data_IF_094152627439
#
_entry.id   IF_094152627439
#
_cell.length_a   1.000
_cell.length_b   1.000
_cell.length_c   1.000
_cell.angle_alpha   90.00
_cell.angle_beta   90.00
_cell.angle_gamma   90.00
#
_symmetry.space_group_name_H-M   'P 1'
#
loop_
_entity.id
_entity.type
_entity.pdbx_description
1 polymer ?
#
# COMPACT_ATOMS: atom_id res chain seq x y z
N UNK A 1 -13.47 11.65 -13.76
CA UNK A 1 -13.81 11.81 -12.25
C UNK A 1 -13.50 10.81 -11.96
N UNK A 2 -12.24 10.72 -10.59
CA UNK A 2 -12.19 9.24 -9.85
C UNK A 2 -12.92 9.23 -9.07
N UNK A 3 -13.25 7.62 -8.84
CA UNK A 3 -14.27 7.36 -7.89
C UNK A 3 -13.45 8.05 -6.46
N UNK A 4 -14.36 7.61 -4.96
CA UNK A 4 -13.73 8.31 -3.59
C UNK A 4 -13.10 6.73 -3.95
N UNK A 5 -12.88 5.67 -3.93
CA UNK A 5 -12.06 4.18 -3.49
C UNK A 5 -10.87 4.74 -4.18
N UNK A 6 -11.02 5.27 -5.84
CA UNK A 6 -9.64 5.10 -6.52
C UNK A 6 -8.70 6.31 -5.52
N UNK A 7 -9.27 7.51 -5.24
CA UNK A 7 -8.58 8.46 -4.68
C UNK A 7 -8.25 8.27 -3.38
N UNK A 8 -8.72 7.57 -2.62
CA UNK A 8 -8.33 7.12 -1.60
C UNK A 8 -7.12 6.14 -1.71
N UNK A 9 -7.31 5.15 -3.01
CA UNK A 9 -6.18 3.92 -2.82
C UNK A 9 -5.00 5.22 -3.36
N UNK A 10 -5.11 6.16 -4.22
CA UNK A 10 -3.94 7.29 -4.78
C UNK A 10 -3.09 7.90 -3.39
N UNK A 11 -4.06 8.41 -2.35
CA UNK A 11 -3.20 8.71 -1.06
C UNK A 11 -2.67 8.12 -0.44
N UNK A 12 -3.02 6.63 -0.09
CA UNK A 12 -2.42 5.66 0.43
C UNK A 12 -1.06 5.21 -0.15
N UNK A 13 -1.12 5.17 -1.34
CA UNK A 13 0.18 4.95 -2.39
C UNK A 13 1.18 6.00 -1.90
N UNK A 14 0.31 6.72 -2.35
CA UNK A 14 1.73 8.24 -1.91
C UNK A 14 2.09 8.33 -0.81
N UNK A 15 1.39 8.07 0.69
CA UNK A 15 2.13 7.81 2.24
C UNK A 15 2.94 6.61 1.92
N UNK A 16 2.85 5.45 1.58
CA UNK A 16 4.04 4.82 1.65
C UNK A 16 5.01 4.79 1.04
N UNK A 17 4.76 5.51 0.10
CA UNK A 17 6.46 5.75 -1.01
C UNK A 17 6.80 6.89 0.32
N UNK A 18 6.11 7.84 0.56
CA UNK A 18 6.52 8.83 1.13
C UNK A 18 7.41 8.44 2.87
N UNK A 19 6.86 7.20 3.44
CA UNK A 19 6.84 6.80 4.46
C UNK A 19 8.47 5.67 3.90
N UNK A 20 8.48 4.97 2.74
CA UNK A 20 9.80 4.41 2.42
C UNK A 20 11.33 4.98 2.61
N UNK A 21 11.48 5.85 2.95
CA UNK A 21 12.22 6.92 3.28
C UNK A 21 12.33 7.48 4.30
N UNK A 22 11.62 7.44 6.02
CA UNK A 22 11.53 8.00 7.31
C UNK A 22 11.73 7.13 7.38
N UNK A 23 12.69 7.79 8.77
CA UNK A 23 13.52 6.78 9.86
C UNK A 23 12.45 6.60 10.64
N UNK A 24 12.34 5.12 10.82
CA UNK A 24 11.64 4.86 12.11
C UNK A 24 11.63 5.34 13.36
N UNK A 25 10.72 5.44 14.11
CA UNK A 25 10.74 5.71 15.53
C UNK A 25 9.37 4.99 15.73
N UNK A 26 10.01 4.04 17.43
CA UNK A 26 9.23 3.89 18.30
C UNK A 26 7.85 4.37 18.92
N UNK A 27 6.97 4.79 18.17
CA UNK A 27 5.64 5.47 18.49
C UNK A 27 4.97 4.73 18.91
N UNK A 28 4.88 4.01 19.79
CA UNK A 28 3.76 3.42 21.05
C UNK A 28 2.77 3.08 19.87
N UNK A 29 2.45 1.96 19.67
CA UNK A 29 0.90 1.64 18.91
C UNK A 29 0.20 1.66 19.49
N UNK A 30 -0.46 2.74 19.37
CA UNK A 30 -1.64 3.84 18.75
C UNK A 30 -2.39 3.26 17.17
N UNK A 31 -3.19 2.69 17.36
CA UNK A 31 -3.91 2.54 16.50
C UNK A 31 -4.29 4.17 15.89
N UNK A 32 -3.75 4.19 14.67
CA UNK A 32 -4.24 6.00 13.87
C UNK A 32 -5.29 5.30 13.32
N UNK A 33 -6.42 6.06 13.31
CA UNK A 33 -7.61 6.34 12.62
C UNK A 33 -7.11 7.54 11.80
N UNK A 34 -6.86 7.23 10.65
CA UNK A 34 -6.55 8.24 9.79
C UNK A 34 -7.68 8.23 8.41
N UNK A 35 -7.89 9.56 7.77
CA UNK A 35 -8.73 10.41 7.17
C UNK A 35 -7.81 10.12 5.71
N UNK A 36 -7.77 9.52 4.51
CA UNK A 36 -7.19 10.24 3.27
C UNK A 36 -8.33 11.69 2.99
N UNK A 37 -7.26 12.61 2.30
CA UNK A 37 -8.46 13.76 2.03
C UNK A 37 -7.61 14.41 0.53
N UNK A 38 -8.77 14.73 -0.22
CA UNK A 38 -8.34 14.91 -1.33
C UNK A 38 -8.71 16.50 -1.94
N UNK A 39 -8.83 17.75 -2.31
CA UNK A 39 -8.94 18.80 -2.96
C UNK A 39 -8.57 18.92 -4.86
N UNK A 40 -9.23 19.05 -5.18
CA UNK A 40 -9.28 18.80 -6.59
C UNK A 40 -10.20 20.28 -7.06
N UNK A 41 -10.50 20.88 -6.56
CA UNK A 41 -11.31 22.30 -6.59
C UNK A 41 -10.50 23.37 -7.28
N UNK A 42 -10.48 23.73 -8.72
CA UNK A 42 -9.74 24.68 -9.00
C UNK A 42 -9.62 26.11 -9.12
N UNK A 43 -11.08 26.24 -8.33
CA UNK A 43 -11.58 27.65 -8.01
C UNK A 43 -10.47 27.93 -6.80
N UNK A 44 -10.43 26.78 -5.72
CA UNK A 44 -10.08 27.02 -4.94
C UNK A 44 -8.37 26.52 -4.52
N UNK A 45 -7.84 25.97 -5.42
CA UNK A 45 -6.28 25.66 -5.82
C UNK A 45 -6.03 27.37 -6.54
N UNK A 46 -7.19 28.29 -7.21
CA UNK A 46 -6.20 29.48 -7.93
C UNK A 46 -6.30 30.39 -6.44
N UNK A 47 -6.38 30.06 -5.11
CA UNK A 47 -6.23 30.32 -3.83
C UNK A 47 -6.56 32.14 -4.06
N UNK A 48 -7.15 32.41 -2.76
CA UNK A 48 -7.63 34.16 -2.36
C UNK A 48 -6.45 34.36 -2.23
N UNK A 49 -6.12 35.91 -2.62
CA UNK A 49 -5.30 36.52 -1.90
C UNK A 49 -4.57 36.54 -0.67
N UNK A 50 -3.50 36.33 -0.01
CA UNK A 50 -2.74 35.86 1.27
C UNK A 50 -1.43 36.79 1.00
N UNK A 51 -1.37 37.67 2.38
CA UNK A 51 -0.06 38.50 3.15
C UNK A 51 0.63 37.67 3.07
N UNK A 52 1.03 36.31 3.71
CA UNK A 52 1.69 35.88 3.57
C UNK A 52 2.51 35.18 2.31
N UNK A 53 4.06 34.97 2.77
CA UNK A 53 4.41 34.82 1.65
C UNK A 53 5.52 33.36 1.74
N UNK A 54 5.55 32.54 0.63
CA UNK A 54 6.04 31.08 0.78
C UNK A 54 7.72 31.35 -0.13
N UNK A 55 8.78 30.94 0.52
CA UNK A 55 9.94 30.98 0.84
C UNK A 55 10.79 29.75 0.57
N UNK A 56 10.56 29.15 -0.69
CA UNK A 56 11.35 27.58 -0.92
C UNK A 56 12.25 27.50 -0.34
N UNK A 57 13.14 26.43 0.39
CA UNK A 57 14.13 26.22 1.24
C UNK A 57 15.32 25.38 0.28
N UNK A 58 16.55 26.49 0.25
CA UNK A 58 16.86 25.93 -1.01
C UNK A 58 18.46 25.90 -0.22
N UNK A 59 18.45 26.34 0.72
CA UNK A 59 20.27 26.27 1.42
C UNK A 59 20.39 25.70 2.63
N UNK A 60 21.61 25.40 3.24
CA UNK A 60 21.58 24.95 4.28
C UNK A 60 21.37 25.79 5.85
N UNK A 61 21.61 27.65 5.82
CA UNK A 61 20.87 28.12 6.46
C UNK A 61 19.13 28.04 6.61
N UNK A 62 18.37 28.05 5.46
CA UNK A 62 16.96 27.94 5.07
C UNK A 62 16.89 26.45 5.84
N UNK A 63 17.33 25.49 5.57
CA UNK A 63 16.97 24.05 6.59
C UNK A 63 17.30 24.16 8.16
N UNK A 64 18.34 25.06 8.62
CA UNK A 64 18.44 25.19 9.85
C UNK A 64 17.20 26.57 10.68
N UNK A 65 16.65 27.20 9.60
CA UNK A 65 15.53 28.02 9.98
C UNK A 65 14.31 26.82 9.94
N UNK A 66 14.14 26.26 9.39
CA UNK A 66 12.92 24.76 9.32
C UNK A 66 12.94 24.13 10.51
N UNK A 67 14.24 23.96 11.05
CA UNK A 67 14.84 23.24 11.94
C UNK A 67 14.27 23.73 13.30
N UNK A 68 14.49 25.07 13.48
CA UNK A 68 13.94 26.20 14.32
C UNK A 68 12.56 26.16 14.70
N UNK A 69 11.63 26.45 13.60
CA UNK A 69 10.32 26.82 13.22
C UNK A 69 9.72 25.21 14.08
N UNK A 70 10.12 24.28 13.29
CA UNK A 70 9.61 22.38 13.55
C UNK A 70 10.06 22.54 15.48
N UNK A 71 11.16 23.10 15.91
CA UNK A 71 11.82 22.87 17.40
C UNK A 71 10.37 23.60 18.51
N UNK A 72 9.50 24.71 17.90
CA UNK A 72 9.05 25.85 18.02
C UNK A 72 7.65 25.38 18.39
N UNK A 73 7.27 24.31 16.95
CA UNK A 73 5.97 23.56 16.84
C UNK A 73 5.78 22.62 18.00
N UNK A 74 6.73 21.73 18.24
CA UNK A 74 6.48 20.35 18.42
C UNK A 74 7.09 20.24 20.28
N UNK A 75 7.62 22.03 20.83
CA UNK A 75 7.83 21.72 22.03
C UNK A 75 6.39 22.19 23.29
N UNK A 76 5.53 22.75 22.71
CA UNK A 76 4.51 22.07 23.43
C UNK A 76 3.77 21.05 23.85
N UNK A 77 4.77 19.95 22.68
CA UNK A 77 3.89 18.66 22.85
C UNK A 77 5.19 17.41 23.79
N UNK A 78 6.03 18.82 24.52
CA UNK A 78 7.36 17.62 25.05
C UNK A 78 7.84 17.03 24.20
N UNK A 79 8.02 17.41 22.94
CA UNK A 79 8.81 16.46 22.11
C UNK A 79 10.28 17.48 21.54
N UNK A 80 10.83 17.80 22.85
CA UNK A 80 11.72 18.52 23.11
C UNK A 80 13.11 18.01 22.28
N UNK A 81 13.43 16.70 22.39
CA UNK A 81 14.77 15.66 21.74
C UNK A 81 15.07 16.42 20.85
N UNK A 82 16.62 17.03 20.90
CA UNK A 82 17.01 17.42 19.71
C UNK A 82 17.16 15.92 18.32
N UNK A 83 17.36 15.03 19.00
CA UNK A 83 17.78 14.08 18.01
C UNK A 83 16.42 13.46 17.14
N UNK A 84 15.46 14.04 17.87
CA UNK A 84 13.99 13.79 17.35
C UNK A 84 13.55 15.11 16.30
N UNK A 85 14.22 15.59 16.29
CA UNK A 85 13.73 16.89 15.11
C UNK A 85 14.63 17.67 14.23
N UNK A 86 15.79 16.29 14.53
CA UNK A 86 16.59 16.51 13.52
C UNK A 86 16.50 15.68 12.41
N UNK A 87 15.63 14.21 12.77
CA UNK A 87 15.07 13.23 12.32
C UNK A 87 13.96 14.09 11.13
N UNK A 88 13.24 14.52 11.76
CA UNK A 88 12.24 15.17 10.67
C UNK A 88 13.21 15.93 9.63
N UNK A 89 14.40 16.59 10.16
CA UNK A 89 14.80 17.49 9.12
C UNK A 89 15.35 16.54 8.04
N UNK A 90 16.27 15.59 8.11
CA UNK A 90 16.68 14.06 7.65
C UNK A 90 16.08 13.70 6.32
N UNK A 91 14.56 13.33 7.25
CA UNK A 91 13.36 12.46 6.43
C UNK A 91 12.79 13.91 5.19
N UNK A 92 13.16 15.54 5.71
CA UNK A 92 12.01 16.29 4.71
C UNK A 92 13.08 16.55 4.04
N UNK A 93 14.51 16.34 4.22
CA UNK A 93 15.68 16.41 2.99
C UNK A 93 15.44 15.37 2.06
N UNK A 94 15.85 13.89 2.96
CA UNK A 94 15.47 12.66 1.78
C UNK A 94 14.27 12.61 0.84
N UNK A 95 13.10 13.45 1.48
CA UNK A 95 11.77 13.44 0.79
C UNK A 95 12.10 14.38 -0.37
N UNK A 96 12.74 15.53 0.10
CA UNK A 96 13.24 16.94 -1.03
C UNK A 96 14.11 16.21 -2.21
N UNK A 97 15.23 15.26 -2.08
CA UNK A 97 16.20 14.74 -2.50
C UNK A 97 15.73 13.69 -3.62
N UNK A 98 14.73 12.92 -2.85
CA UNK A 98 14.32 11.57 -3.96
C UNK A 98 13.19 11.44 -4.64
N UNK A 99 12.11 12.41 -4.20
CA UNK A 99 11.13 12.89 -5.05
C UNK A 99 10.85 14.43 -5.37
N UNK A 100 12.09 15.25 -5.23
CA UNK A 100 11.76 16.63 -5.64
C UNK A 100 10.69 17.40 -4.80
N UNK A 101 10.42 17.27 -3.80
CA UNK A 101 9.74 17.53 -2.32
C UNK A 101 9.75 19.02 -2.60
N UNK A 102 9.19 20.15 -1.96
CA UNK A 102 9.39 21.11 -1.77
C UNK A 102 9.00 22.02 -0.25
N UNK A 103 9.65 22.03 0.67
CA UNK A 103 9.72 22.84 1.73
C UNK A 103 9.73 24.62 1.69
N UNK A 104 8.80 25.26 2.40
CA UNK A 104 8.27 26.25 2.34
C UNK A 104 8.31 26.90 3.75
N UNK A 105 9.36 27.88 4.24
CA UNK A 105 9.00 28.93 5.44
C UNK A 105 8.02 29.75 5.02
N UNK A 106 7.04 30.43 6.01
CA UNK A 106 5.62 31.19 5.63
C UNK A 106 6.19 32.13 6.55
N UNK A 107 6.50 33.29 5.86
CA UNK A 107 6.58 35.11 6.28
C UNK A 107 5.48 36.12 6.05
N UNK A 108 5.08 36.31 7.27
CA UNK A 108 4.30 37.34 7.49
C UNK A 108 5.07 38.63 7.56
N UNK A 109 4.89 39.82 7.33
CA UNK A 109 5.54 41.09 7.57
C UNK A 109 7.13 41.15 8.24
N UNK A 110 7.74 40.00 7.47
CA UNK A 110 8.88 40.01 7.70
C UNK A 110 9.14 38.96 8.91
N UNK A 111 8.36 38.74 9.57
CA UNK A 111 8.57 37.18 10.60
C UNK A 111 8.11 35.98 9.83
N UNK A 112 8.55 34.77 10.15
CA UNK A 112 8.71 33.53 10.65
C UNK A 112 7.14 32.61 10.92
N UNK A 113 6.33 32.13 10.39
CA UNK A 113 5.17 32.09 11.04
C UNK A 113 4.39 30.81 11.53
N UNK A 114 5.07 30.30 10.63
CA UNK A 114 5.03 28.23 9.65
C UNK A 114 6.15 28.11 8.95
N UNK A 115 5.25 27.45 8.94
CA UNK A 115 6.30 26.00 7.55
C UNK A 115 4.67 25.35 6.64
N UNK A 116 5.68 24.64 5.43
CA UNK A 116 4.43 23.85 4.67
C UNK A 116 5.51 23.14 3.91
N UNK A 117 5.03 21.76 3.69
CA UNK A 117 5.77 20.71 2.73
C UNK A 117 4.65 20.29 1.72
N UNK A 118 5.01 20.10 0.05
CA UNK A 118 4.48 19.47 -0.61
C UNK A 118 5.29 18.30 -1.42
N UNK A 119 5.09 17.47 -1.52
CA UNK A 119 6.09 16.24 -2.78
C UNK A 119 4.89 16.06 -3.44
N UNK A 120 5.68 15.94 -5.14
CA UNK A 120 4.98 15.72 -6.04
C UNK A 120 5.21 14.25 -6.59
N UNK A 121 3.65 13.74 -7.20
CA UNK A 121 3.24 12.92 -7.17
C UNK A 121 2.85 12.58 -8.70
N UNK A 122 3.34 11.75 -9.64
CA UNK A 122 3.02 11.79 -11.10
C UNK A 122 2.39 10.59 -11.74
N UNK A 123 0.54 10.91 -11.15
CA UNK A 123 -0.22 9.60 -11.42
C UNK A 123 -1.28 9.53 -12.70
N UNK A 124 -1.21 8.60 -13.68
CA UNK A 124 -2.37 8.75 -14.88
C UNK A 124 -2.00 10.20 -15.39
N UNK A 125 -0.46 10.72 -15.65
CA UNK A 125 -0.29 12.23 -16.44
C UNK A 125 -0.60 13.38 -15.60
N UNK A 126 -1.51 13.51 -14.29
CA UNK A 126 -1.75 14.11 -13.44
C UNK A 126 -0.75 14.41 -12.73
N UNK A 127 -0.21 15.83 -12.36
CA UNK A 127 0.57 16.18 -11.23
C UNK A 127 -0.11 16.28 -9.82
N UNK A 128 0.07 15.42 -8.70
CA UNK A 128 -0.54 15.53 -7.48
C UNK A 128 0.42 15.97 -6.74
N UNK A 129 -0.09 17.02 -5.40
CA UNK A 129 0.89 17.12 -4.31
C UNK A 129 0.57 17.28 -3.02
N UNK A 130 1.19 15.97 -2.52
CA UNK A 130 0.89 15.62 -1.41
C UNK A 130 1.71 16.51 0.14
N UNK A 131 0.74 16.87 0.98
CA UNK A 131 0.80 17.95 1.46
C UNK A 131 2.10 17.24 2.98
N UNK A 132 2.94 17.89 3.38
CA UNK A 132 3.64 17.79 4.38
C UNK A 132 3.83 18.86 5.50
N UNK A 133 4.42 18.40 6.65
CA UNK A 133 4.51 19.50 7.72
C UNK A 133 3.60 20.85 7.86
N UNK A 134 1.89 20.76 7.82
CA UNK A 134 1.66 22.18 7.80
C UNK A 134 1.54 22.65 9.05
N UNK A 135 2.15 23.20 9.81
CA UNK A 135 2.69 24.17 10.96
C UNK A 135 2.46 25.57 10.49
N UNK A 136 2.01 25.80 11.76
CA UNK A 136 2.20 27.78 12.55
C UNK A 136 2.85 27.21 13.80
N UNK A 137 4.23 28.22 14.43
CA UNK A 137 4.47 28.51 15.32
C UNK A 137 3.55 28.67 16.43
N UNK A 138 3.43 28.23 17.77
CA UNK A 138 2.00 28.72 18.71
C UNK A 138 1.78 30.27 18.81
N UNK A 139 3.17 30.80 18.79
CA UNK A 139 2.55 31.86 19.11
C UNK A 139 1.78 33.28 17.53
N UNK A 140 1.29 32.09 16.91
CA UNK A 140 1.07 32.74 15.82
C UNK A 140 -0.25 31.79 15.54
N UNK A 141 -0.55 31.00 16.46
CA UNK A 141 -1.96 30.22 15.94
C UNK A 141 -3.01 31.31 16.05
N UNK A 142 -4.72 30.74 15.90
CA UNK A 142 -5.61 31.27 16.04
C UNK A 142 -5.50 33.00 15.48
N UNK A 143 -4.61 33.06 14.99
CA UNK A 143 -4.93 34.45 13.62
C UNK A 143 -5.24 34.49 12.40
N UNK A 144 -6.10 33.59 11.66
CA UNK A 144 -5.77 32.86 10.58
C UNK A 144 -4.84 32.23 9.79
N UNK A 145 -3.60 32.45 9.94
CA UNK A 145 -2.42 32.07 9.21
C UNK A 145 -2.46 30.99 8.65
N UNK A 146 -3.19 29.77 9.47
CA UNK A 146 -3.41 28.31 8.69
C UNK A 146 -4.01 28.39 7.31
N UNK A 147 -4.84 29.00 7.78
CA UNK A 147 -5.72 29.23 6.21
C UNK A 147 -4.81 30.25 5.21
N UNK A 148 -4.27 31.22 5.54
CA UNK A 148 -3.28 31.57 4.39
C UNK A 148 -2.42 30.86 4.16
N UNK A 149 -1.74 30.09 4.83
CA UNK A 149 -0.87 28.80 4.07
C UNK A 149 -1.57 28.43 3.44
N UNK A 150 -2.09 27.51 3.43
CA UNK A 150 -2.83 26.48 2.68
C UNK A 150 -3.31 27.11 1.34
N UNK A 151 -3.40 28.68 1.66
CA UNK A 151 -4.15 29.01 -0.18
C UNK A 151 -2.77 29.93 -0.19
N UNK A 152 -1.72 30.13 0.06
CA UNK A 152 -0.64 30.26 -0.54
C UNK A 152 0.23 28.73 -1.11
N UNK A 153 -0.09 27.89 -0.44
CA UNK A 153 0.52 26.63 -1.50
C UNK A 153 -0.35 26.04 -2.28
N UNK A 154 -1.85 26.49 -2.13
CA UNK A 154 -2.71 26.24 -3.20
C UNK A 154 -2.20 27.31 -4.64
N UNK A 155 -2.33 28.77 -4.49
CA UNK A 155 -1.36 29.44 -5.72
C UNK A 155 -0.68 28.80 -6.40
N UNK A 156 0.85 28.80 -5.36
CA UNK A 156 2.25 27.82 -5.76
C UNK A 156 1.67 26.65 -6.79
N UNK A 157 0.95 25.59 -5.84
CA UNK A 157 0.85 24.91 -6.56
C UNK A 157 0.06 24.79 -7.71
N UNK A 158 -1.06 25.75 -7.90
CA UNK A 158 -1.92 26.23 -9.44
C UNK A 158 -0.82 26.75 -10.11
N UNK A 159 0.20 27.79 -10.16
CA UNK A 159 1.06 28.12 -10.71
C UNK A 159 2.41 26.72 -11.37
N UNK A 160 2.53 26.13 -10.50
CA UNK A 160 3.73 24.83 -10.80
C UNK A 160 2.35 23.60 -11.40
N UNK A 161 1.26 23.98 -12.26
CA UNK A 161 0.79 22.71 -12.41
C UNK A 161 0.05 21.39 -12.03
N UNK A 162 0.04 21.68 -10.31
CA UNK A 162 -0.33 20.53 -9.83
C UNK A 162 -1.98 20.74 -10.29
N UNK A 163 -2.62 19.29 -10.02
CA UNK A 163 -4.09 19.27 -10.40
C UNK A 163 -5.01 19.11 -9.74
N UNK A 164 -4.02 18.33 -8.31
CA UNK A 164 -5.22 17.79 -7.12
C UNK A 164 -3.92 18.32 -5.83
N UNK A 165 -4.24 18.34 -4.88
CA UNK A 165 -3.58 17.97 -3.45
C UNK A 165 -4.28 17.21 -2.80
N UNK A 166 -3.07 16.23 -2.20
CA UNK A 166 -3.68 15.41 -0.93
C UNK A 166 -2.98 14.96 0.46
N UNK A 167 -3.65 14.89 1.34
CA UNK A 167 -3.16 14.56 2.15
C UNK A 167 -3.75 13.13 3.28
N UNK A 168 -2.90 13.00 4.73
CA UNK A 168 -3.57 11.78 5.61
C UNK A 168 -3.77 13.14 6.69
N UNK A 169 -4.70 12.74 7.11
CA UNK A 169 -4.63 13.30 8.77
C UNK A 169 -5.39 12.67 9.76
N UNK A 170 -5.30 12.64 11.29
CA UNK A 170 -5.66 11.78 12.20
C UNK A 170 -7.34 12.20 12.16
N UNK A 171 -8.35 10.81 12.50
CA UNK A 171 -9.46 11.07 12.42
C UNK A 171 -10.35 11.76 13.77
N UNK A 172 -9.21 11.62 14.68
CA UNK A 172 -9.67 11.91 16.06
C UNK A 172 -9.27 12.88 16.30
N UNK A 173 -7.78 13.61 15.51
CA UNK A 173 -7.36 14.75 15.46
C UNK A 173 -8.07 16.08 15.20
N UNK A 174 -8.32 17.23 15.63
CA UNK A 174 -9.51 18.70 15.53
C UNK A 174 -8.59 19.15 13.94
N UNK A 175 -7.53 18.87 13.10
CA UNK A 175 -6.84 19.37 11.76
C UNK A 175 -7.77 18.85 10.75
N UNK A 176 -7.82 17.27 10.79
CA UNK A 176 -9.47 16.92 9.95
C UNK A 176 -10.42 18.04 9.53
N UNK A 177 -11.00 18.32 10.03
CA UNK A 177 -12.11 19.33 10.23
C UNK A 177 -12.05 20.46 9.77
N UNK A 178 -10.45 21.13 10.36
CA UNK A 178 -10.43 21.90 9.38
C UNK A 178 -9.73 22.44 8.17
N UNK A 179 -8.85 20.91 7.69
CA UNK A 179 -8.95 20.82 6.49
C UNK A 179 -10.21 20.71 5.73
N UNK A 180 -11.24 19.76 5.87
CA UNK A 180 -12.57 19.98 5.46
C UNK A 180 -13.28 21.33 5.07
N UNK A 181 -13.08 22.41 6.31
CA UNK A 181 -13.83 23.39 6.24
C UNK A 181 -13.49 24.34 5.08
N UNK A 182 -11.83 24.05 5.01
CA UNK A 182 -11.04 24.15 3.92
C UNK A 182 -11.53 24.22 2.00
N UNK A 183 -11.51 22.82 2.24
CA UNK A 183 -12.11 22.19 0.76
C UNK A 183 -12.21 20.59 0.12
N UNK A 184 -10.99 20.33 1.56
CA UNK A 184 -10.73 18.67 0.85
C UNK A 184 -11.56 18.27 1.76
N UNK A 185 -12.24 17.11 0.55
CA UNK A 185 -13.25 16.11 0.79
C UNK A 185 -12.31 14.67 1.24
N UNK A 186 -13.26 14.09 2.17
CA UNK A 186 -12.60 12.78 2.59
C UNK A 186 -13.21 11.82 1.79
N UNK A 187 -12.03 10.85 1.29
CA UNK A 187 -12.15 9.97 -0.05
C UNK A 187 -11.60 8.87 0.55
N UNK A 188 -11.51 8.62 1.69
CA UNK A 188 -11.51 6.86 2.81
C UNK A 188 -10.93 7.46 4.10
N UNK A 189 -10.57 6.47 4.61
CA UNK A 189 -9.98 6.11 5.84
C UNK A 189 -9.25 4.41 5.72
N UNK A 190 -8.34 4.99 6.98
CA UNK A 190 -7.96 3.72 6.95
C UNK A 190 -7.39 3.46 8.67
N UNK A 191 -8.04 2.49 9.53
CA UNK A 191 -7.34 2.21 11.02
C UNK A 191 -6.13 1.62 10.52
N UNK A 192 -4.76 2.47 10.76
CA UNK A 192 -3.71 1.68 11.32
C UNK A 192 -3.78 0.89 12.06
N UNK A 193 -3.46 -0.07 11.89
CA UNK A 193 -3.73 -1.34 12.75
C UNK A 193 -2.29 -1.84 11.67
N UNK A 194 -1.64 -2.03 10.62
CA UNK A 194 -0.49 -2.16 10.21
C UNK A 194 0.56 -1.08 10.63
N UNK A 195 1.81 -1.58 11.07
CA UNK A 195 2.88 -0.84 11.36
C UNK A 195 3.34 -0.06 10.21
N UNK A 196 3.50 1.10 9.68
CA UNK A 196 3.74 1.94 8.51
C UNK A 196 4.94 0.88 8.18
N UNK A 197 5.85 0.74 7.39
CA UNK A 197 6.81 -0.40 6.52
C UNK A 197 8.02 -0.07 7.45
N UNK A 198 8.30 1.17 7.76
CA UNK A 198 9.83 1.19 8.83
C UNK A 198 9.20 0.77 10.20
N UNK A 199 8.46 0.80 10.12
CA UNK A 199 7.84 -0.24 11.65
C UNK A 199 8.29 -1.48 11.40
N UNK A 200 7.25 -2.06 10.32
CA UNK A 200 7.68 -3.43 10.25
C UNK A 200 8.90 -3.77 10.03
N UNK A 201 10.09 -3.04 9.64
CA UNK A 201 11.36 -3.00 9.55
C UNK A 201 12.27 -3.33 10.86
N UNK A 202 11.79 -2.54 11.19
CA UNK A 202 12.35 -1.98 12.93
C UNK A 202 11.55 -3.59 13.73
N UNK A 203 10.78 -3.40 13.63
CA UNK A 203 9.99 -5.22 14.30
C UNK A 203 10.83 -5.87 14.09
N UNK A 204 11.00 -6.54 12.67
CA UNK A 204 11.56 -7.57 12.12
C UNK A 204 13.17 -7.93 12.64
N UNK A 205 13.95 -6.65 12.52
CA UNK A 205 15.11 -6.53 13.09
C UNK A 205 15.36 -6.98 14.85
N UNK A 206 14.31 -6.19 15.48
CA UNK A 206 14.54 -6.25 16.86
C UNK A 206 14.32 -8.12 16.85
N UNK A 207 13.13 -8.37 16.29
CA UNK A 207 12.46 -10.09 16.54
C UNK A 207 14.03 -10.72 15.52
N UNK A 208 14.67 -10.09 14.92
CA UNK A 208 16.01 -11.06 14.46
C UNK A 208 17.49 -11.06 14.51
N UNK A 209 17.49 -9.92 16.15
CA UNK A 209 18.38 -9.53 16.62
C UNK A 209 19.52 -10.54 16.65
N UNK A 210 18.94 -11.75 16.91
CA UNK A 210 20.13 -13.10 16.77
C UNK A 210 20.63 -13.66 15.34
N UNK A 211 20.22 -13.33 14.58
CA UNK A 211 20.03 -14.22 13.76
C UNK A 211 21.29 -13.31 12.12
N UNK A 212 22.01 -13.66 11.74
CA UNK A 212 22.86 -13.20 10.81
C UNK A 212 21.57 -12.77 9.60
N UNK A 213 21.52 -11.82 9.05
CA UNK A 213 20.64 -11.45 8.46
C UNK A 213 21.07 -10.69 7.27
N UNK A 214 20.83 -11.46 5.83
CA UNK A 214 21.98 -10.95 4.69
C UNK A 214 20.87 -10.08 4.04
N UNK A 215 19.77 -10.46 3.49
CA UNK A 215 18.23 -9.98 2.91
C UNK A 215 16.97 -10.45 3.92
N UNK A 216 16.55 -9.41 3.63
CA UNK A 216 14.69 -9.67 3.95
C UNK A 216 13.58 -8.83 3.32
N UNK A 217 12.84 -9.43 2.94
CA UNK A 217 11.97 -9.02 1.51
C UNK A 217 10.41 -9.81 2.62
N UNK A 218 9.65 -8.61 2.99
CA UNK A 218 8.24 -8.35 3.12
C UNK A 218 7.40 -8.81 1.98
N UNK A 219 6.55 -10.16 2.08
CA UNK A 219 5.54 -10.60 1.42
C UNK A 219 4.46 -10.50 1.87
N UNK A 220 3.46 -11.17 0.90
CA UNK A 220 2.21 -11.57 1.32
C UNK A 220 1.18 -10.26 1.19
N UNK A 221 0.09 -10.27 2.17
CA UNK A 221 -0.95 -8.94 2.56
C UNK A 221 -0.25 -7.79 2.58
N UNK A 222 0.91 -7.89 3.89
CA UNK A 222 1.19 -6.39 4.23
C UNK A 222 1.89 -5.82 3.12
N UNK A 223 2.98 -6.54 2.02
CA UNK A 223 3.74 -5.97 1.39
C UNK A 223 2.56 -5.62 0.10
N UNK A 224 0.91 -5.91 -0.08
CA UNK A 224 0.65 -5.13 -0.96
C UNK A 224 -0.90 -4.49 -0.85
N UNK A 225 -0.54 -4.05 0.63
CA UNK A 225 -1.69 -3.10 1.44
C UNK A 225 -2.63 -3.67 1.60
N UNK A 226 -2.65 -5.13 1.33
CA UNK A 226 -4.43 -5.82 1.65
C UNK A 226 -4.53 -6.43 3.12
N UNK A 227 -3.54 -5.95 4.18
CA UNK A 227 -3.46 -6.45 5.44
C UNK A 227 -4.51 -6.36 6.27
N UNK A 228 -5.40 -6.99 7.30
CA UNK A 228 -6.22 -6.37 8.19
C UNK A 228 -5.51 -7.11 9.58
N UNK A 229 -6.58 -6.83 10.94
CA UNK A 229 -6.18 -7.42 11.82
C UNK A 229 -5.45 -8.56 12.26
N UNK A 230 -6.36 -9.73 11.09
CA UNK A 230 -5.38 -10.89 12.02
C UNK A 230 -4.58 -11.81 10.54
N UNK A 231 -4.14 -10.55 10.25
CA UNK A 231 -2.81 -10.62 9.26
C UNK A 231 -1.85 -10.88 10.09
N UNK A 232 -0.58 -11.96 9.77
CA UNK A 232 0.68 -11.82 9.89
C UNK A 232 1.56 -11.35 9.14
N UNK A 233 2.58 -11.24 9.40
CA UNK A 233 3.83 -10.42 8.83
C UNK A 233 4.62 -11.99 8.07
N UNK A 234 4.44 -11.72 6.78
CA UNK A 234 5.05 -12.83 5.70
C UNK A 234 6.72 -12.13 5.78
N UNK A 235 7.42 -13.06 5.77
CA UNK A 235 9.04 -12.66 5.80
C UNK A 235 9.85 -13.66 4.98
N UNK A 236 10.14 -13.38 4.09
CA UNK A 236 11.64 -14.27 3.31
C UNK A 236 12.88 -13.80 3.82
N UNK A 237 13.56 -14.42 4.50
CA UNK A 237 15.27 -14.12 4.82
C UNK A 237 16.03 -14.73 4.64
N UNK A 238 17.37 -14.35 3.97
CA UNK A 238 18.41 -14.84 3.54
C UNK A 238 19.42 -14.83 4.83
N UNK A 239 19.96 -15.74 5.17
CA UNK A 239 20.87 -15.84 6.16
C UNK A 239 21.55 -17.14 6.26
N UNK A 240 22.85 -17.03 6.32
CA UNK A 240 23.83 -18.45 6.56
C UNK A 240 23.65 -18.72 8.02
N UNK A 241 22.74 -17.94 8.77
CA UNK A 241 22.72 -18.53 10.16
C UNK A 241 21.86 -20.40 10.01
N UNK A 242 22.46 -21.44 11.09
CA UNK A 242 21.79 -22.84 11.62
C UNK A 242 20.47 -22.63 12.36
N UNK A 243 19.08 -22.21 11.12
CA UNK A 243 18.41 -21.78 11.57
C UNK A 243 17.20 -22.75 11.07
N UNK A 244 15.67 -22.60 11.35
CA UNK A 244 14.75 -23.63 11.10
C UNK A 244 14.09 -23.34 9.82
N UNK A 245 14.12 -23.76 8.74
CA UNK A 245 13.44 -23.41 7.35
C UNK A 245 11.89 -22.22 7.81
N UNK A 246 11.29 -22.93 8.47
CA UNK A 246 9.86 -21.93 8.68
C UNK A 246 9.99 -22.02 10.59
N UNK A 247 9.61 -20.55 10.92
CA UNK A 247 9.23 -20.32 12.16
C UNK A 247 8.27 -19.51 12.07
N UNK A 248 6.68 -19.63 12.94
CA UNK A 248 5.79 -18.73 13.68
C UNK A 248 6.30 -17.99 14.69
N UNK A 249 6.53 -16.22 14.86
CA UNK A 249 7.48 -16.11 16.02
C UNK A 249 6.22 -14.87 15.86
N UNK A 250 5.27 -15.06 17.42
CA UNK A 250 4.76 -14.05 17.94
C UNK A 250 5.80 -12.86 18.64
N UNK A 251 5.46 -11.57 18.05
CA UNK A 251 6.82 -10.40 18.31
C UNK A 251 5.31 -8.95 18.48
N UNK A 252 5.65 -8.52 19.66
CA UNK A 252 5.00 -6.91 19.68
C UNK A 252 3.07 -6.79 19.10
N UNK A 253 2.27 -7.96 19.34
CA UNK A 253 1.17 -8.01 18.52
C UNK A 253 1.17 -8.33 17.27
N UNK A 254 1.96 -8.94 16.69
CA UNK A 254 2.35 -9.49 15.56
C UNK A 254 2.33 -11.00 15.60
N UNK A 255 2.04 -12.16 14.21
CA UNK A 255 2.97 -13.14 14.36
C UNK A 255 3.49 -12.62 13.04
N UNK A 256 4.99 -13.15 13.20
CA UNK A 256 5.71 -13.15 12.19
C UNK A 256 6.29 -14.41 11.71
N UNK A 257 5.29 -15.03 10.33
CA UNK A 257 5.97 -16.21 9.63
C UNK A 257 6.94 -15.80 8.77
N UNK A 258 8.32 -17.12 9.23
CA UNK A 258 9.91 -16.28 8.82
C UNK A 258 9.95 -17.51 7.72
N UNK A 259 10.24 -17.41 6.79
CA UNK A 259 10.89 -18.57 6.13
C UNK A 259 12.46 -18.38 5.62
N UNK A 260 13.17 -18.79 6.04
CA UNK A 260 14.59 -18.55 6.32
C UNK A 260 14.83 -19.72 5.07
N UNK A 261 16.27 -19.03 4.52
CA UNK A 261 16.86 -19.53 3.48
C UNK A 261 18.50 -19.72 3.36
N UNK A 262 19.16 -20.34 3.31
CA UNK A 262 20.43 -20.38 3.12
C UNK A 262 21.06 -19.93 1.67
N UNK A 263 22.02 -19.47 1.54
CA UNK A 263 22.56 -18.77 0.71
C UNK A 263 23.39 -19.59 -0.46
N UNK A 264 23.74 -20.79 0.32
CA UNK A 264 24.12 -21.82 -0.82
C UNK A 264 22.72 -22.73 -1.17
N UNK A 265 21.56 -22.57 -0.67
CA UNK A 265 20.59 -23.78 -0.98
C UNK A 265 19.47 -22.63 -1.38
N UNK A 266 19.70 -21.48 -2.34
CA UNK A 266 18.91 -21.06 -3.29
C UNK A 266 17.71 -21.28 -3.71
N UNK A 267 16.55 -21.50 -3.89
CA UNK A 267 15.14 -22.30 -4.12
C UNK A 267 15.58 -21.79 -6.08
N UNK A 268 14.63 -22.51 -7.15
CA UNK A 268 14.20 -21.93 -7.92
C UNK A 268 13.82 -20.57 -8.41
N UNK A 269 14.10 -19.92 -9.30
CA UNK A 269 12.87 -18.74 -9.06
C UNK A 269 11.81 -18.99 -9.90
N UNK A 270 10.85 -20.11 -9.86
CA UNK A 270 10.22 -20.67 -9.92
C UNK A 270 9.46 -20.76 -8.79
N UNK A 271 10.07 -21.54 -7.76
CA UNK A 271 9.37 -21.68 -6.25
C UNK A 271 9.49 -20.29 -5.15
N UNK A 272 10.39 -19.24 -5.94
CA UNK A 272 10.48 -18.24 -5.38
C UNK A 272 9.15 -17.03 -5.82
N UNK A 273 8.41 -17.31 -6.84
CA UNK A 273 7.48 -16.47 -7.73
C UNK A 273 6.27 -16.08 -6.87
N UNK A 274 6.60 -16.42 -5.86
CA UNK A 274 5.16 -15.87 -4.70
C UNK A 274 5.64 -14.45 -4.28
N UNK A 275 6.70 -14.54 -4.60
CA UNK A 275 7.58 -12.84 -3.70
C UNK A 275 7.70 -12.10 -4.67
N UNK A 276 7.19 -12.10 -5.90
CA UNK A 276 6.75 -11.09 -6.84
C UNK A 276 6.60 -9.44 -6.55
N UNK A 277 5.55 -9.66 -5.38
CA UNK A 277 4.82 -8.50 -5.20
C UNK A 277 5.64 -7.85 -3.74
N UNK A 278 6.91 -8.31 -3.15
CA UNK A 278 7.30 -8.52 -2.01
C UNK A 278 7.82 -7.01 -1.98
N UNK A 279 8.67 -6.17 -0.92
CA UNK A 279 9.41 -5.60 -0.65
C UNK A 279 10.58 -6.04 0.39
N UNK A 280 11.57 -5.11 -0.33
CA UNK A 280 12.58 -5.59 0.08
C UNK A 280 12.72 -4.33 1.61
N UNK A 281 12.78 -5.40 2.61
CA UNK A 281 13.32 -4.33 3.81
C UNK A 281 14.70 -4.40 4.05
N UNK A 282 15.48 -5.29 3.82
CA UNK A 282 16.64 -5.08 3.83
C UNK A 282 17.42 -6.21 3.16
N UNK A 283 18.73 -5.23 2.83
CA UNK A 283 19.47 -6.03 1.52
C UNK A 283 20.58 -5.39 1.27
N UNK A 284 22.06 -6.01 2.27
CA UNK A 284 22.92 -5.03 1.69
C UNK A 284 23.63 -5.01 0.15
N UNK A 285 23.45 -6.46 -0.26
CA UNK A 285 24.11 -6.43 -1.77
C UNK A 285 23.12 -6.59 -3.27
N UNK A 286 22.05 -6.24 -2.67
CA UNK A 286 21.33 -6.44 -4.30
C UNK A 286 20.49 -7.84 -4.41
N UNK A 287 20.89 -8.56 -3.76
CA UNK A 287 20.31 -10.06 -3.67
C UNK A 287 18.78 -9.93 -3.93
N UNK A 288 18.26 -9.43 -3.04
CA UNK A 288 16.95 -9.09 -2.33
C UNK A 288 15.99 -8.72 -3.90
N UNK A 289 16.63 -7.43 -4.26
CA UNK A 289 16.41 -7.11 -5.39
C UNK A 289 15.81 -7.47 -6.60
N UNK A 290 17.74 -8.22 -6.71
CA UNK A 290 17.31 -9.80 -7.91
C UNK A 290 16.45 -10.45 -8.06
N UNK A 291 16.29 -10.93 -6.84
CA UNK A 291 15.40 -12.33 -6.59
C UNK A 291 13.92 -11.56 -6.81
N UNK A 292 13.55 -10.43 -6.20
CA UNK A 292 12.28 -9.64 -6.74
C UNK A 292 11.94 -9.87 -8.28
N UNK A 293 13.51 -9.33 -9.32
CA UNK A 293 13.14 -9.18 -10.30
C UNK A 293 12.48 -10.07 -11.16
N UNK A 294 13.58 -11.18 -10.34
CA UNK A 294 13.38 -12.64 -11.69
C UNK A 294 11.91 -13.48 -11.07
N UNK A 295 11.59 -13.06 -9.95
CA UNK A 295 10.31 -13.40 -9.83
C UNK A 295 9.33 -12.98 -10.52
N UNK A 296 8.93 -11.29 -10.68
CA UNK A 296 8.62 -10.92 -11.20
C UNK A 296 8.57 -11.06 -13.15
N UNK A 297 9.65 -11.72 -13.18
CA UNK A 297 10.19 -11.80 -14.57
C UNK A 297 9.44 -13.13 -15.02
N UNK A 298 9.44 -14.26 -14.29
CA UNK A 298 9.05 -15.26 -13.41
C UNK A 298 7.30 -15.25 -13.91
N UNK A 299 6.78 -14.33 -13.43
CA UNK A 299 5.01 -13.97 -13.47
C UNK A 299 5.11 -13.51 -14.66
N UNK A 300 5.51 -12.49 -15.44
CA UNK A 300 5.47 -12.32 -16.83
C UNK A 300 4.90 -13.18 -18.10
N UNK A 301 5.84 -14.29 -18.13
CA UNK A 301 5.65 -15.72 -18.53
C UNK A 301 4.52 -16.04 -18.77
N UNK A 302 4.13 -16.76 -19.62
CA UNK A 302 3.02 -17.70 -20.06
C UNK A 302 2.87 -18.81 -18.87
N UNK A 303 2.28 -19.24 -18.33
CA UNK A 303 1.92 -20.64 -17.90
C UNK A 303 1.70 -21.46 -19.12
N UNK A 304 2.42 -22.85 -18.60
CA UNK A 304 2.53 -23.99 -19.71
C UNK A 304 0.80 -24.35 -19.77
N UNK A 305 0.57 -24.01 -21.40
CA UNK A 305 -1.43 -24.57 -21.49
C UNK A 305 -1.11 -26.14 -21.10
N UNK A 306 -2.75 -26.09 -20.50
CA UNK A 306 -2.94 -27.04 -20.23
C UNK A 306 -3.47 -27.73 -21.43
N UNK A 307 -2.55 -29.67 -21.55
CA UNK A 307 -3.10 -30.43 -22.81
C UNK A 307 -4.59 -30.44 -23.23
N UNK A 308 -5.31 -30.46 -24.18
CA UNK A 308 -6.16 -30.66 -24.32
C UNK A 308 -7.39 -32.46 -23.34
N UNK A 309 -6.15 -33.40 -23.37
CA UNK A 309 -6.88 -34.12 -22.69
C UNK A 309 -7.14 -34.00 -21.08
N UNK A 310 -6.24 -33.42 -20.14
CA UNK A 310 -5.93 -32.82 -18.97
C UNK A 310 -7.31 -31.57 -18.94
N UNK A 311 -7.26 -30.42 -19.63
CA UNK A 311 -8.76 -29.42 -19.80
C UNK A 311 -9.53 -30.55 -19.63
N UNK A 312 -10.23 -31.75 -20.50
CA UNK A 312 -11.39 -32.28 -20.36
C UNK A 312 -11.65 -33.05 -19.51
N UNK A 313 -10.27 -33.97 -18.88
CA UNK A 313 -10.78 -34.48 -17.92
C UNK A 313 -10.82 -33.49 -16.16
N UNK A 314 -10.43 -32.27 -16.20
CA UNK A 314 -10.74 -31.54 -15.04
C UNK A 314 -12.05 -30.91 -15.45
N UNK A 315 -12.53 -30.29 -16.44
CA UNK A 315 -14.29 -30.00 -16.63
C UNK A 315 -14.86 -30.98 -16.24
N UNK A 316 -14.53 -32.70 -16.90
CA UNK A 316 -15.05 -33.98 -16.54
C UNK A 316 -15.58 -33.87 -15.22
N UNK A 317 -14.13 -33.77 -13.89
CA UNK A 317 -13.93 -33.83 -12.86
C UNK A 317 -14.69 -33.11 -11.85
N UNK A 318 -15.28 -31.59 -12.52
CA UNK A 318 -16.03 -30.39 -11.78
C UNK A 318 -17.32 -30.63 -12.04
N UNK A 319 -17.77 -31.48 -13.00
CA UNK A 319 -18.94 -31.88 -13.57
C UNK A 319 -19.51 -32.98 -12.65
N UNK A 320 -18.60 -33.76 -12.64
CA UNK A 320 -18.97 -34.97 -11.61
C UNK A 320 -18.91 -34.58 -9.89
N UNK A 321 -18.15 -33.18 -9.40
CA UNK A 321 -18.11 -32.60 -8.67
C UNK A 321 -19.54 -32.13 -7.78
N UNK A 322 -20.28 -31.45 -9.42
CA UNK A 322 -21.14 -30.62 -8.97
C UNK A 322 -22.56 -32.09 -8.73
N UNK A 323 -22.59 -33.15 -9.22
CA UNK A 323 -23.72 -34.10 -9.46
C UNK A 323 -23.58 -34.72 -8.09
N UNK A 324 -22.29 -34.44 -7.36
CA UNK A 324 -21.91 -35.10 -5.98
C UNK A 324 -22.43 -34.05 -4.97
N UNK A 325 -22.36 -32.73 -4.90
CA UNK A 325 -22.66 -31.84 -4.26
C UNK A 325 -24.06 -31.20 -4.40
N UNK A 326 -25.13 -32.08 -4.69
CA UNK A 326 -26.48 -32.36 -4.61
C UNK A 326 -27.21 -33.16 -3.52
N UNK A 327 -28.15 -32.05 -2.78
CA UNK A 327 -28.71 -32.71 -1.35
C UNK A 327 -27.86 -31.90 -0.19
N UNK A 328 -28.29 -32.73 0.80
CA UNK A 328 -28.10 -31.44 2.15
C UNK A 328 -27.27 -32.53 3.07
N UNK A 329 -26.62 -33.55 2.58
CA UNK A 329 -26.15 -34.65 3.38
C UNK A 329 -24.20 -34.10 3.45
N UNK A 330 -23.76 -34.31 4.64
CA UNK A 330 -22.27 -34.25 4.79
C UNK A 330 -21.43 -34.31 3.90
N UNK A 331 -21.54 -35.40 3.19
CA UNK A 331 -20.69 -35.23 1.93
C UNK A 331 -20.79 -34.47 0.69
N UNK A 332 -22.68 -34.08 0.80
CA UNK A 332 -22.60 -33.54 -0.27
C UNK A 332 -22.36 -31.81 -0.04
N UNK A 333 -22.18 -31.31 0.96
CA UNK A 333 -21.81 -30.25 1.86
C UNK A 333 -19.86 -29.79 1.61
N UNK A 334 -19.20 -31.19 1.73
CA UNK A 334 -18.12 -31.23 1.56
C UNK A 334 -17.44 -31.22 0.36
N UNK A 335 -18.09 -32.08 -0.30
CA UNK A 335 -18.12 -32.12 -2.06
C UNK A 335 -18.43 -30.37 -2.86
N UNK A 336 -19.24 -29.47 -2.29
CA UNK A 336 -19.29 -28.49 -2.63
C UNK A 336 -18.26 -27.39 -2.69
N UNK A 337 -18.06 -28.09 -1.10
CA UNK A 337 -16.70 -26.76 -0.83
C UNK A 337 -15.65 -27.17 -1.33
N UNK A 338 -14.89 -28.41 -1.59
CA UNK A 338 -14.12 -29.56 -2.48
C UNK A 338 -14.15 -28.33 -4.05
N UNK A 339 -15.55 -28.47 -4.54
CA UNK A 339 -15.77 -28.02 -5.72
C UNK A 339 -15.12 -26.42 -6.03
N UNK A 340 -15.61 -25.87 -4.98
CA UNK A 340 -15.71 -24.78 -4.94
C UNK A 340 -13.95 -23.92 -5.18
N UNK A 341 -13.05 -24.94 -4.23
CA UNK A 341 -11.57 -24.61 -3.81
C UNK A 341 -11.13 -24.66 -5.17
N UNK A 342 -11.57 -25.71 -5.84
CA UNK A 342 -10.93 -26.37 -7.11
C UNK A 342 -10.93 -25.59 -8.62
N UNK A 343 -12.42 -24.99 -8.52
CA UNK A 343 -12.92 -23.92 -9.28
C UNK A 343 -12.24 -23.05 -10.07
N UNK A 344 -12.13 -21.82 -8.73
CA UNK A 344 -11.30 -20.92 -9.22
C UNK A 344 -9.58 -20.79 -9.73
N UNK A 345 -9.00 -22.04 -9.07
CA UNK A 345 -7.49 -21.98 -9.93
C UNK A 345 -7.64 -22.35 -11.12
N UNK A 346 -8.77 -23.37 -11.30
CA UNK A 346 -9.07 -24.14 -12.91
C UNK A 346 -9.35 -22.93 -13.99
N UNK A 347 -10.11 -21.73 -13.38
CA UNK A 347 -10.40 -20.69 -14.24
C UNK A 347 -9.16 -20.50 -14.64
N UNK A 348 -8.79 -20.06 -14.25
CA UNK A 348 -7.57 -19.17 -14.35
C UNK A 348 -6.43 -20.73 -15.72
N UNK A 349 -6.24 -21.44 -15.24
CA UNK A 349 -5.59 -22.31 -15.85
C UNK A 349 -6.05 -22.66 -17.17
N UNK A 350 -7.26 -22.51 -17.49
CA UNK A 350 -8.47 -22.69 -18.92
C UNK A 350 -7.99 -21.60 -19.39
N UNK A 351 -8.15 -19.78 -18.78
CA UNK A 351 -7.57 -19.08 -19.56
C UNK A 351 -5.70 -18.41 -19.91
N UNK A 352 -5.07 -20.18 -19.43
CA UNK A 352 -3.88 -19.75 -19.32
C UNK A 352 -2.99 -18.58 -18.47
N UNK A 353 -3.55 -18.33 -17.77
CA UNK A 353 -3.07 -17.69 -16.66
C UNK A 353 -2.68 -18.06 -15.51
N UNK A 354 -1.72 -17.51 -14.92
CA UNK A 354 -0.78 -17.80 -13.22
C UNK A 354 -2.06 -18.04 -12.41
N UNK A 355 -2.41 -18.31 -11.16
CA UNK A 355 -3.55 -18.15 -10.29
C UNK A 355 -2.48 -17.25 -9.49
N UNK A 356 -2.99 -16.09 -9.39
CA UNK A 356 -2.44 -15.19 -7.76
C UNK A 356 -2.61 -15.62 -6.51
N UNK A 357 -3.33 -16.72 -6.38
CA UNK A 357 -4.52 -16.83 -5.23
C UNK A 357 -5.42 -16.48 -5.19
N UNK A 358 -6.46 -16.59 -3.66
CA UNK A 358 -8.08 -16.65 -3.87
C UNK A 358 -8.13 -14.82 -3.98
N UNK A 359 -7.83 -13.78 -2.64
CA UNK A 359 -7.67 -12.18 -2.78
C UNK A 359 -7.24 -12.15 -3.99
N UNK A 360 -6.30 -12.15 -4.29
CA UNK A 360 -5.72 -10.96 -5.84
C UNK A 360 -6.54 -11.69 -6.86
N UNK A 361 -7.14 -12.69 -6.84
CA UNK A 361 -8.00 -13.45 -8.01
C UNK A 361 -9.03 -13.13 -8.03
N UNK A 362 -10.10 -13.16 -6.83
CA UNK A 362 -11.15 -12.09 -6.75
C UNK A 362 -11.30 -10.59 -7.24
N UNK A 363 -10.26 -10.15 -6.64
CA UNK A 363 -9.76 -8.53 -7.12
C UNK A 363 -10.07 -8.72 -8.26
N UNK A 364 -8.91 -8.97 -9.15
CA UNK A 364 -9.01 -8.72 -10.26
C UNK A 364 -9.73 -9.72 -11.68
N UNK A 365 -10.97 -10.46 -11.17
CA UNK A 365 -12.04 -10.89 -11.33
C UNK A 365 -13.20 -10.05 -11.23
N UNK A 366 -13.08 -8.81 -10.67
CA UNK A 366 -14.36 -7.91 -9.97
C UNK A 366 -14.35 -7.36 -11.00
N UNK A 367 -12.44 -6.82 -11.74
CA UNK A 367 -12.33 -5.56 -12.52
C UNK A 367 -12.60 -5.94 -14.03
N UNK A 368 -12.21 -7.31 -14.19
CA UNK A 368 -11.72 -7.73 -15.20
C UNK A 368 -12.66 -8.60 -16.40
N UNK A 369 -13.13 -9.03 -15.12
CA UNK A 369 -14.24 -10.42 -15.42
C UNK A 369 -15.60 -10.47 -14.63
N UNK A 370 -16.40 -8.84 -14.41
CA UNK A 370 -17.53 -8.91 -13.28
C UNK A 370 -18.38 -9.74 -13.57
N UNK A 371 -18.93 -10.64 -14.84
CA UNK A 371 -19.38 -11.39 -15.25
C UNK A 371 -19.36 -12.72 -14.07
N UNK A 372 -17.91 -13.17 -14.63
CA UNK A 372 -17.16 -14.30 -13.88
C UNK A 372 -17.53 -14.13 -12.55
N UNK A 373 -16.59 -12.91 -11.83
CA UNK A 373 -17.04 -12.47 -10.53
C UNK A 373 -18.17 -12.74 -10.02
N UNK A 374 -19.15 -12.15 -10.22
CA UNK A 374 -20.55 -12.47 -10.06
C UNK A 374 -21.15 -13.69 -9.74
N UNK A 375 -20.84 -14.69 -10.82
CA UNK A 375 -20.96 -16.49 -10.37
C UNK A 375 -20.48 -16.75 -9.80
N UNK A 376 -18.64 -16.82 -8.98
CA UNK A 376 -18.13 -17.33 -7.84
C UNK A 376 -18.97 -16.42 -6.95
N UNK A 377 -18.99 -15.56 -6.57
CA UNK A 377 -19.71 -14.85 -5.86
C UNK A 377 -21.17 -15.23 -5.43
N UNK A 378 -21.87 -15.48 -6.02
CA UNK A 378 -23.28 -15.87 -5.64
C UNK A 378 -22.78 -17.57 -5.43
N UNK A 379 -22.48 -18.08 -6.28
CA UNK A 379 -21.71 -19.84 -5.66
C UNK A 379 -21.36 -19.74 -4.12
N UNK A 380 -20.44 -18.93 -4.26
CA UNK A 380 -19.61 -19.32 -2.37
C UNK A 380 -20.25 -18.66 -1.74
N UNK A 381 -21.78 -17.86 -1.38
CA UNK A 381 -22.52 -17.78 -0.56
C UNK A 381 -23.22 -18.88 0.71
N UNK A 382 -23.12 -18.38 1.99
CA UNK A 382 -23.71 -19.86 2.31
C UNK A 382 -25.30 -20.25 2.05
N UNK A 383 -25.45 -21.53 1.75
CA UNK A 383 -26.67 -21.67 1.08
C UNK A 383 -26.90 -21.27 0.06
N UNK A 384 -25.47 -20.84 -1.26
CA UNK A 384 -26.49 -20.83 -2.78
C UNK A 384 -27.32 -22.17 -3.46
N UNK A 385 -27.83 -21.75 -4.08
CA UNK A 385 -28.19 -22.80 -4.61
C UNK A 385 -27.81 -23.97 -5.87
N UNK A 386 -28.14 -24.84 -6.16
CA UNK A 386 -28.01 -25.43 -7.09
C UNK A 386 -27.81 -24.78 -8.70
N UNK A 387 -28.27 -24.05 -8.70
CA UNK A 387 -28.84 -23.77 -10.16
C UNK A 387 -27.63 -22.81 -10.14
N UNK A 388 -27.34 -21.85 -8.93
CA UNK A 388 -25.89 -21.25 -8.98
C UNK A 388 -24.89 -21.58 -9.53
N UNK A 389 -24.55 -23.34 -8.35
CA UNK A 389 -23.34 -24.26 -9.05
C UNK A 389 -23.56 -24.10 -10.36
N UNK A 390 -24.32 -24.95 -11.06
CA UNK A 390 -24.45 -25.34 -12.08
C UNK A 390 -23.78 -23.70 -13.25
N UNK A 391 -24.63 -22.85 -12.84
CA UNK A 391 -24.07 -21.83 -13.65
C UNK A 391 -22.40 -21.44 -13.56
N UNK A 392 -21.76 -21.88 -12.43
CA UNK A 392 -20.34 -21.78 -12.30
C UNK A 392 -19.55 -22.66 -12.99
N UNK A 393 -20.21 -23.89 -13.19
CA UNK A 393 -19.58 -24.94 -14.34
C UNK A 393 -19.67 -24.65 -15.69
N UNK A 394 -21.46 -24.37 -15.74
CA UNK A 394 -21.04 -23.83 -17.35
C UNK A 394 -20.02 -22.32 -17.27
N UNK A 395 -20.14 -21.81 -16.40
CA UNK A 395 -18.74 -20.70 -16.77
C UNK A 395 -17.41 -21.68 -17.24
N UNK A 396 -16.90 -22.36 -16.31
CA UNK A 396 -15.45 -22.95 -16.41
C UNK A 396 -15.37 -23.33 -18.03
N UNK A 397 -16.61 -24.34 -18.04
CA UNK A 397 -16.75 -24.83 -19.66
C UNK A 397 -16.83 -23.87 -20.94
N UNK A 398 -17.51 -22.79 -20.56
CA UNK A 398 -17.11 -21.87 -21.55
C UNK A 398 -15.50 -20.82 -21.83
N UNK A 399 -14.96 -21.23 -20.74
CA UNK A 399 -13.69 -20.52 -20.65
C UNK A 399 -12.83 -21.14 -22.21
N UNK A 400 -12.15 -19.99 -22.75
CA UNK A 400 -11.15 -19.69 -23.99
C UNK A 400 -10.20 -19.58 -23.35
N UNK A 401 -8.86 -19.99 -24.15
CA UNK A 401 -7.55 -18.96 -23.75
C UNK A 401 -7.55 -17.67 -24.52
N UNK A 402 -7.50 -16.64 -23.85
CA UNK A 402 -7.06 -15.31 -24.02
C UNK A 402 -5.81 -15.47 -25.17
N UNK A 403 -5.68 -14.95 -26.32
CA UNK A 403 -4.63 -15.67 -27.22
C UNK A 403 -3.51 -13.94 -27.11
N UNK A 404 -4.55 -13.16 -26.45
CA UNK A 404 -3.77 -11.65 -26.73
C UNK A 404 -3.21 -11.43 -24.95
N UNK A 405 -3.66 -12.19 -24.48
CA UNK A 405 -3.30 -11.56 -22.58
C UNK A 405 -2.46 -13.36 -21.97
N UNK A 406 -1.37 -13.10 -22.04
CA UNK A 406 -0.62 -14.20 -21.33
C UNK A 406 0.01 -14.06 -20.13
N UNK A 407 -0.14 -13.14 -19.15
CA UNK A 407 -0.33 -12.56 -18.06
C UNK A 407 -1.42 -11.90 -17.19
N UNK A 408 -1.61 -11.54 -16.09
CA UNK A 408 -2.27 -10.61 -15.52
C UNK A 408 -1.46 -9.39 -15.30
N UNK A 409 -2.12 -8.18 -15.92
CA UNK A 409 -1.46 -7.22 -16.04
C UNK A 409 -1.53 -6.43 -14.92
N UNK A 410 -0.40 -6.25 -13.74
CA UNK A 410 -0.80 -5.29 -12.30
C UNK A 410 -0.44 -4.09 -12.63
N UNK A 411 -1.24 -3.24 -11.90
CA UNK A 411 -0.41 -2.05 -12.05
C UNK A 411 1.07 -1.90 -11.43
N UNK A 412 2.07 -1.38 -12.18
CA UNK A 412 3.69 -1.03 -12.15
C UNK A 412 3.37 -0.08 -10.50
#
# INVERSE_FOLDING_TARGET
>A
MYTQAHLHEIVLRTEMLLQSVEHSYPQASISRHEWSMWLEDRERLSGAPTDLILCPVTSDEEWQMLEEIRRKVEGPFGCEHPDLIRKFIEDAKCKHERFGGTWFLASYEGRWVGQIGIVPFRIEGQLIGRLQDVDIVPEEQGKGFGRQLLQALCRWACEHTFQALCLMAKADDWPRLWYQRFGFQKVGEQLSQAPLLGNIRTLCEEALCDVDVQCMILYGSRAVGAANEESDVDLWVLTPSDVPERVNRPHEGYVLDLSFVHPERLPETAELAYLRDGIVLYDTEGRGAKILSEARAHWRTAPVPLKPEERDFQLRWMRKMLARSEGDSVDAHYRRHWMLLDSLPLWFSLRQLRYPGAKAAFSWLKREAPETYAIFQRACCPGAEHDTLVALITCLEAVQPNPTMTHIPWPE
#
